data_IF_965816961734
#
_entry.id   IF_965816961734
#
_cell.length_a   1.000
_cell.length_b   1.000
_cell.length_c   1.000
_cell.angle_alpha   90.00
_cell.angle_beta   90.00
_cell.angle_gamma   90.00
#
_symmetry.space_group_name_H-M   'P 1'
#
loop_
_entity.id
_entity.type
_entity.pdbx_description
1 polymer ?
#
# COMPACT_ATOMS: atom_id res chain seq x y z
N UNK A 1 -29.62 5.40 17.03
CA UNK A 1 -29.23 3.80 16.33
C UNK A 1 -29.38 4.32 14.63
N UNK A 2 -28.26 3.43 14.21
CA UNK A 2 -28.03 3.82 12.55
C UNK A 2 -28.33 2.27 12.03
N UNK A 3 -28.95 1.79 11.21
CA UNK A 3 -28.89 0.31 10.48
C UNK A 3 -28.69 0.34 9.29
N UNK A 4 -28.00 0.04 8.34
CA UNK A 4 -27.92 0.13 6.84
C UNK A 4 -27.35 -1.40 6.26
N UNK A 5 -27.84 -1.43 5.29
CA UNK A 5 -27.78 -2.59 4.43
C UNK A 5 -26.71 -2.47 3.44
N UNK A 6 -25.85 -3.08 2.95
CA UNK A 6 -24.61 -2.44 2.32
C UNK A 6 -24.63 -3.92 0.81
N UNK A 7 -24.77 -3.46 0.12
CA UNK A 7 -25.15 -5.01 -0.99
C UNK A 7 -23.79 -5.18 -1.59
N UNK A 8 -23.90 -6.59 -1.31
CA UNK A 8 -22.34 -7.61 -1.56
C UNK A 8 -21.75 -7.45 -3.39
N UNK A 9 -21.25 -7.40 -4.05
CA UNK A 9 -20.95 -8.01 -4.97
C UNK A 9 -20.66 -6.52 -5.81
N UNK A 10 -21.40 -4.97 -5.32
CA UNK A 10 -21.02 -3.96 -5.92
C UNK A 10 -20.53 -3.13 -5.95
N UNK A 11 -19.86 -1.92 -6.59
CA UNK A 11 -19.64 -0.66 -5.96
C UNK A 11 -20.82 -0.03 -5.47
N UNK A 12 -20.42 0.50 -4.14
CA UNK A 12 -20.86 0.83 -3.23
C UNK A 12 -20.24 2.20 -2.85
N UNK A 13 -20.84 3.38 -3.25
CA UNK A 13 -20.38 4.74 -2.83
C UNK A 13 -20.71 5.68 -2.01
N UNK A 14 -20.27 5.65 -0.57
CA UNK A 14 -20.90 6.50 0.55
C UNK A 14 -20.61 8.18 0.60
N UNK A 15 -21.73 9.01 0.10
CA UNK A 15 -21.50 10.61 -0.06
C UNK A 15 -22.37 11.18 1.17
N UNK A 16 -21.79 12.62 1.13
CA UNK A 16 -22.14 13.27 2.23
C UNK A 16 -21.68 14.66 2.35
N UNK A 17 -22.06 15.61 2.90
CA UNK A 17 -21.01 17.07 3.42
C UNK A 17 -20.12 16.84 4.25
N UNK A 18 -18.70 17.08 4.53
CA UNK A 18 -18.25 17.07 5.76
C UNK A 18 -18.90 17.17 7.29
N UNK A 19 -18.33 16.28 7.74
CA UNK A 19 -19.16 15.98 9.61
C UNK A 19 -19.82 15.27 9.32
N UNK A 20 -20.52 14.60 8.22
CA UNK A 20 -21.72 14.04 8.05
C UNK A 20 -21.51 12.23 8.82
N UNK A 21 -20.26 11.81 9.31
CA UNK A 21 -20.08 10.70 9.52
C UNK A 21 -19.88 9.54 8.85
N UNK A 22 -19.49 9.71 7.81
CA UNK A 22 -19.06 8.89 6.88
C UNK A 22 -17.89 8.11 7.04
N UNK A 23 -16.97 8.61 7.52
CA UNK A 23 -15.77 8.35 7.68
C UNK A 23 -15.63 7.82 9.43
N UNK A 24 -16.52 7.88 10.04
CA UNK A 24 -16.98 6.70 11.40
C UNK A 24 -17.39 5.85 10.92
N UNK A 25 -18.54 5.51 10.25
CA UNK A 25 -19.37 4.64 9.56
C UNK A 25 -18.75 3.75 8.71
N UNK A 26 -17.63 4.13 8.46
CA UNK A 26 -16.97 3.27 7.12
C UNK A 26 -15.46 2.87 8.13
N UNK A 27 -15.14 4.11 8.39
CA UNK A 27 -13.12 3.50 9.11
C UNK A 27 -13.25 3.02 10.67
N UNK A 28 -14.46 3.64 10.68
CA UNK A 28 -14.57 3.15 12.45
C UNK A 28 -15.22 2.39 12.70
N UNK A 29 -16.20 2.14 12.31
CA UNK A 29 -17.36 1.05 12.38
C UNK A 29 -17.40 -0.25 11.99
N UNK A 30 -17.61 -0.17 10.33
CA UNK A 30 -17.90 -0.92 9.11
C UNK A 30 -16.58 -1.63 8.30
N UNK A 31 -15.37 -1.35 8.47
CA UNK A 31 -14.31 -2.18 8.71
C UNK A 31 -14.01 -2.65 9.70
N UNK A 32 -13.83 -2.23 11.13
CA UNK A 32 -12.77 -3.04 12.31
C UNK A 32 -14.11 -4.33 12.70
N UNK A 33 -15.69 -3.75 12.58
CA UNK A 33 -16.33 -5.03 12.75
C UNK A 33 -16.33 -6.12 12.08
N UNK A 34 -15.95 -5.86 10.23
CA UNK A 34 -16.26 -6.76 9.41
C UNK A 34 -14.71 -7.27 9.15
N UNK A 35 -13.81 -7.06 10.06
CA UNK A 35 -11.87 -7.18 10.49
C UNK A 35 -12.13 -8.42 11.82
N UNK A 36 -13.47 -7.82 12.66
CA UNK A 36 -13.12 -8.87 13.67
C UNK A 36 -14.13 -9.83 13.43
N UNK A 37 -15.11 -9.78 12.59
CA UNK A 37 -15.67 -10.97 11.77
C UNK A 37 -15.02 -12.13 11.50
N UNK A 38 -13.98 -11.61 10.87
CA UNK A 38 -13.11 -12.61 9.48
C UNK A 38 -11.98 -13.01 10.56
N UNK A 39 -11.23 -12.25 11.40
CA UNK A 39 -10.56 -12.78 12.71
C UNK A 39 -10.84 -13.30 13.61
N UNK A 40 -12.23 -13.18 13.79
CA UNK A 40 -12.51 -13.33 15.50
C UNK A 40 -12.04 -13.55 16.52
N UNK A 41 -12.01 -12.22 16.21
CA UNK A 41 -11.72 -10.83 17.35
C UNK A 41 -13.47 -10.33 18.03
N UNK A 42 -13.14 -9.19 19.23
CA UNK A 42 -13.84 -8.90 19.58
C UNK A 42 -14.41 -7.12 18.74
N UNK A 43 -15.96 -7.25 18.51
CA UNK A 43 -16.67 -6.19 17.19
C UNK A 43 -16.04 -4.87 18.56
N UNK A 44 -16.02 -3.82 17.92
CA UNK A 44 -16.17 -2.24 18.12
C UNK A 44 -17.00 -2.12 18.96
N UNK A 45 -16.76 -1.32 20.37
CA UNK A 45 -18.34 -1.67 21.21
C UNK A 45 -19.28 -0.73 20.90
N UNK A 46 -19.36 0.02 19.88
CA UNK A 46 -20.34 0.94 19.31
C UNK A 46 -21.15 0.19 18.07
N UNK A 47 -20.91 -1.02 18.01
CA UNK A 47 -20.77 -1.84 16.86
C UNK A 47 -22.21 -3.13 17.66
N UNK A 48 -23.36 -2.71 17.19
CA UNK A 48 -24.00 -3.43 18.24
C UNK A 48 -24.15 -5.21 17.52
N UNK A 49 -24.18 -5.12 15.90
CA UNK A 49 -24.54 -6.38 14.92
C UNK A 49 -24.15 -6.06 13.66
N UNK A 50 -23.13 -7.13 13.51
CA UNK A 50 -22.60 -7.28 11.89
C UNK A 50 -22.66 -8.24 11.52
N UNK A 51 -23.84 -8.73 10.24
CA UNK A 51 -24.35 -9.75 9.50
C UNK A 51 -23.28 -9.49 7.91
N UNK A 52 -22.24 -10.58 7.89
CA UNK A 52 -21.35 -10.47 6.80
C UNK A 52 -21.09 -12.13 5.77
N UNK A 53 -21.85 -12.43 5.76
CA UNK A 53 -21.54 -14.18 5.19
C UNK A 53 -21.13 -13.72 3.91
N UNK A 54 -19.74 -14.86 3.67
CA UNK A 54 -18.82 -14.59 2.63
C UNK A 54 -18.20 -14.01 2.46
N UNK A 55 -17.69 -12.95 3.65
CA UNK A 55 -16.37 -12.05 3.45
C UNK A 55 -15.74 -12.70 4.21
N UNK A 56 -14.51 -13.34 3.39
CA UNK A 56 -13.51 -13.90 4.04
C UNK A 56 -12.14 -12.90 4.01
N UNK A 57 -12.26 -11.60 3.49
CA UNK A 57 -10.64 -11.10 3.51
C UNK A 57 -11.52 -9.38 3.48
N UNK A 58 -10.91 -8.26 4.27
CA UNK A 58 -10.93 -6.93 4.97
C UNK A 58 -9.64 -5.88 4.25
N UNK A 59 -9.75 -5.73 2.82
CA UNK A 59 -8.74 -4.61 2.22
C UNK A 59 -8.85 -3.23 2.25
N UNK A 60 -8.25 -2.10 3.67
CA UNK A 60 -8.44 -0.72 3.43
C UNK A 60 -7.14 -0.42 2.36
N UNK A 61 -8.23 0.41 1.08
CA UNK A 61 -7.16 1.54 0.81
C UNK A 61 -7.51 2.92 1.10
N UNK A 62 -6.40 3.26 1.93
CA UNK A 62 -6.75 4.66 2.63
C UNK A 62 -5.63 6.09 1.40
N UNK A 63 -5.98 7.09 1.59
CA UNK A 63 -5.48 8.16 0.82
C UNK A 63 -4.03 8.59 1.72
N UNK A 64 -3.32 7.82 2.39
CA UNK A 64 -2.35 7.94 2.43
C UNK A 64 -0.95 7.95 1.50
N UNK A 65 -0.20 8.93 1.32
CA UNK A 65 0.80 8.95 0.49
C UNK A 65 1.50 7.95 0.30
N UNK A 66 1.77 7.88 -0.74
CA UNK A 66 2.61 6.10 -0.94
C UNK A 66 4.17 6.44 -1.16
N UNK A 67 4.65 6.09 0.24
CA UNK A 67 6.11 6.79 0.19
C UNK A 67 6.66 7.96 0.99
N UNK A 68 6.97 7.60 1.98
CA UNK A 68 7.44 8.92 3.35
C UNK A 68 8.84 9.17 2.38
N UNK A 69 9.39 8.55 2.04
CA UNK A 69 10.60 9.28 1.19
C UNK A 69 10.51 9.46 -0.58
N UNK A 70 10.75 10.82 -0.56
CA UNK A 70 10.79 11.42 -1.90
C UNK A 70 11.58 10.50 -3.22
N UNK A 71 12.41 9.49 -2.62
CA UNK A 71 12.60 8.36 -4.08
C UNK A 71 11.97 7.45 -4.09
N UNK A 72 10.82 7.48 -3.11
CA UNK A 72 9.97 6.09 -3.17
C UNK A 72 9.32 6.12 -5.13
N UNK A 73 9.13 5.18 -5.60
CA UNK A 73 8.59 5.34 -6.96
C UNK A 73 7.51 4.12 -6.71
N UNK A 74 6.33 4.32 -7.51
CA UNK A 74 5.29 3.52 -7.72
C UNK A 74 5.99 1.87 -7.48
N UNK A 75 7.66 1.70 -8.78
CA UNK A 75 7.84 0.38 -8.56
C UNK A 75 8.09 -0.37 -7.58
N UNK A 76 9.30 0.75 -6.91
CA UNK A 76 9.41 0.61 -5.58
C UNK A 76 8.29 -0.20 -3.73
N UNK A 77 7.06 0.71 -4.54
CA UNK A 77 6.12 0.44 -3.48
C UNK A 77 5.21 -0.97 -4.29
N UNK A 78 5.34 -1.33 -5.10
CA UNK A 78 4.53 -2.68 -6.01
C UNK A 78 5.64 -3.45 -6.03
N UNK A 79 7.16 -3.35 -5.29
CA UNK A 79 8.41 -4.48 -5.07
C UNK A 79 8.77 -5.26 -6.47
N UNK A 80 8.76 -4.22 -7.75
CA UNK A 80 8.89 -4.42 -8.99
C UNK A 80 10.64 -4.10 -8.59
N UNK A 81 11.13 -3.12 -8.21
CA UNK A 81 12.73 -3.14 -8.21
C UNK A 81 13.12 -3.68 -7.24
N UNK A 82 13.06 -4.60 -6.24
CA UNK A 82 13.10 -5.90 -5.74
C UNK A 82 13.52 -7.18 -6.71
N UNK A 83 12.43 -7.38 -7.34
CA UNK A 83 12.54 -8.88 -8.26
C UNK A 83 13.80 -8.18 -9.39
N UNK A 84 13.34 -6.88 -9.97
CA UNK A 84 14.83 -6.14 -10.93
C UNK A 84 15.78 -6.72 -10.33
N UNK A 85 16.35 -6.34 -9.53
CA UNK A 85 17.49 -6.51 -8.63
C UNK A 85 17.69 -7.94 -8.43
N UNK A 86 17.47 -8.85 -8.31
CA UNK A 86 17.26 -10.23 -7.78
C UNK A 86 17.41 -10.42 -9.48
N UNK A 87 16.72 -10.30 -10.53
CA UNK A 87 16.81 -10.27 -11.90
C UNK A 87 18.26 -10.28 -12.30
N UNK A 88 18.91 -8.94 -12.30
CA UNK A 88 20.02 -8.32 -12.56
C UNK A 88 21.27 -9.07 -11.90
N UNK A 89 20.96 -9.33 -10.87
CA UNK A 89 22.29 -10.13 -9.96
C UNK A 89 22.53 -11.57 -9.84
N UNK A 90 21.69 -11.86 -10.81
CA UNK A 90 21.57 -13.56 -11.64
C UNK A 90 22.32 -14.06 -12.93
N UNK A 91 22.79 -12.09 -14.05
CA UNK A 91 23.20 -12.64 -15.06
C UNK A 91 24.41 -13.21 -14.71
N UNK A 92 24.84 -13.75 -16.26
CA UNK A 92 26.68 -14.11 -15.92
C UNK A 92 27.40 -13.61 -15.51
N UNK A 93 27.65 -11.96 -16.47
CA UNK A 93 27.90 -10.68 -16.33
C UNK A 93 28.04 -10.42 -14.64
N UNK A 94 27.11 -10.16 -13.98
CA UNK A 94 26.87 -9.54 -13.01
C UNK A 94 27.33 -10.80 -11.99
N UNK A 95 27.05 -12.18 -12.11
CA UNK A 95 28.19 -12.79 -11.52
C UNK A 95 29.86 -12.55 -11.52
N UNK A 96 30.49 -12.70 -12.92
CA UNK A 96 31.49 -12.32 -12.83
C UNK A 96 32.44 -11.05 -12.27
N UNK A 97 31.36 -10.09 -12.35
CA UNK A 97 31.64 -9.11 -11.49
C UNK A 97 31.62 -9.22 -10.07
N UNK A 98 30.78 -9.97 -9.73
CA UNK A 98 30.80 -10.21 -8.26
C UNK A 98 29.47 -8.98 -7.55
N UNK A 99 28.99 -8.80 -8.18
CA UNK A 99 27.21 -7.91 -8.28
C UNK A 99 26.67 -8.37 -7.57
N UNK A 100 25.97 -7.99 -6.58
CA UNK A 100 24.63 -8.70 -5.80
C UNK A 100 23.66 -7.73 -5.97
N UNK A 101 22.27 -8.38 -5.90
CA UNK A 101 20.95 -7.91 -6.06
C UNK A 101 21.38 -6.17 -5.18
N UNK A 102 21.95 -5.59 -4.11
CA UNK A 102 21.91 -4.51 -3.93
C UNK A 102 22.57 -3.64 -4.18
N UNK A 103 24.03 -3.60 -5.09
CA UNK A 103 24.50 -3.02 -6.12
C UNK A 103 23.72 -2.34 -6.97
N UNK A 104 22.53 -3.17 -7.74
CA UNK A 104 21.77 -2.59 -8.32
C UNK A 104 20.47 -1.84 -7.53
N UNK A 105 20.90 -1.45 -6.66
CA UNK A 105 19.62 -0.54 -6.17
C UNK A 105 19.77 0.65 -6.70
N UNK A 106 19.20 2.15 -7.28
CA UNK A 106 19.10 3.13 -7.69
C UNK A 106 18.74 3.94 -6.54
N UNK A 107 18.81 3.76 -4.99
CA UNK A 107 19.04 4.55 -4.27
C UNK A 107 20.29 4.44 -3.06
N UNK A 108 20.95 3.40 -3.20
CA UNK A 108 22.01 3.04 -2.10
C UNK A 108 23.07 2.15 -2.66
N UNK A 109 22.55 1.89 -3.83
CA UNK A 109 24.09 1.22 -4.43
C UNK A 109 24.80 1.22 -5.11
N UNK A 110 26.09 1.07 -5.68
CA UNK A 110 27.22 0.88 -6.16
C UNK A 110 27.19 1.21 -7.19
N UNK A 111 26.47 0.96 -7.94
CA UNK A 111 26.32 1.08 -9.23
C UNK A 111 25.46 2.31 -10.06
N UNK A 112 25.20 3.11 -9.36
CA UNK A 112 24.24 4.18 -9.42
C UNK A 112 24.98 5.23 -10.18
N UNK A 113 24.63 6.07 -11.52
CA UNK A 113 25.16 6.64 -11.73
C UNK A 113 25.81 8.21 -11.11
N UNK A 114 27.31 8.35 -11.34
CA UNK A 114 27.50 9.28 -10.35
C UNK A 114 27.00 10.67 -10.52
N UNK A 115 26.46 11.22 -11.76
CA UNK A 115 26.16 12.27 -12.29
C UNK A 115 24.96 12.97 -11.71
N UNK A 116 23.70 11.57 -11.51
CA UNK A 116 22.21 12.08 -10.79
C UNK A 116 22.42 11.21 -9.79
N UNK A 117 22.69 10.44 -8.99
CA UNK A 117 22.98 9.92 -7.94
C UNK A 117 21.92 9.02 -7.76
N UNK A 118 21.66 8.48 -9.15
CA UNK A 118 20.34 7.38 -9.20
C UNK A 118 19.13 8.04 -9.38
N UNK A 119 19.04 9.17 -9.29
CA UNK A 119 17.30 10.00 -9.18
C UNK A 119 17.26 10.43 -11.07
N UNK A 120 17.91 10.15 -12.10
CA UNK A 120 17.34 10.27 -13.38
C UNK A 120 17.35 11.57 -13.58
N UNK A 121 17.49 12.47 -12.96
CA UNK A 121 17.76 13.88 -13.03
C UNK A 121 18.35 14.84 -11.94
N UNK A 122 18.94 15.94 -12.62
CA UNK A 122 20.12 16.90 -12.22
C UNK A 122 18.83 18.41 -11.88
N UNK A 123 19.24 18.72 -10.33
CA UNK A 123 18.06 19.95 -10.43
C UNK A 123 19.25 20.53 -10.11
N UNK A 124 19.37 21.73 -11.28
CA UNK A 124 20.22 22.98 -11.12
C UNK A 124 19.52 24.04 -10.52
N UNK A 125 19.98 24.28 -8.99
CA UNK A 125 19.37 25.36 -8.71
C UNK A 125 19.55 26.59 -8.85
N UNK A 126 19.26 27.53 -9.46
CA UNK A 126 19.63 28.60 -10.46
C UNK A 126 19.31 29.85 -9.18
#
# INVERSE_FOLDING_TARGET
PLEADIPKGRLTVVTGVSGSGKTTLILESLIPALEALTNGTAQPAHVKKICAKGIRQVKLIDAAPIGINVRSTVATYANVHDELRKAYARLPEAKALGYKAGDFSYNTGKLRCPTCDGTGSISLDV
#
